data_IF_964989275083
#
_entry.id   IF_964989275083
#
_cell.length_a   1.000
_cell.length_b   1.000
_cell.length_c   1.000
_cell.angle_alpha   90.00
_cell.angle_beta   90.00
_cell.angle_gamma   90.00
#
_symmetry.space_group_name_H-M   'P 1'
#
loop_
_entity.id
_entity.type
_entity.pdbx_description
1 polymer ?
#
# COMPACT_ATOMS: atom_id res chain seq x y z
N UNK A 1 15.07 8.72 28.59
CA UNK A 1 13.58 9.80 27.76
C UNK A 1 12.93 8.39 27.27
N UNK A 2 11.58 8.64 27.73
CA UNK A 2 10.38 7.82 26.99
C UNK A 2 10.28 8.40 25.72
N UNK A 3 10.74 7.54 24.72
CA UNK A 3 10.40 7.76 23.05
C UNK A 3 8.97 8.42 22.80
N UNK A 4 8.59 9.51 21.89
CA UNK A 4 7.13 9.44 21.77
C UNK A 4 6.65 8.43 20.91
N UNK A 5 5.35 8.23 21.11
CA UNK A 5 5.31 6.99 19.80
C UNK A 5 3.95 7.69 18.89
N UNK A 6 4.22 8.04 17.55
CA UNK A 6 3.57 8.69 16.71
C UNK A 6 2.57 8.16 16.29
N UNK A 7 0.76 9.08 16.82
CA UNK A 7 -0.42 8.87 17.13
C UNK A 7 -0.97 9.51 16.06
N UNK A 8 -1.91 8.56 14.64
CA UNK A 8 -2.95 9.25 14.06
C UNK A 8 -4.30 8.95 14.26
N UNK A 9 -5.30 9.90 14.05
CA UNK A 9 -6.64 9.79 13.72
C UNK A 9 -6.92 8.70 12.81
N UNK A 10 -7.84 7.27 13.07
CA UNK A 10 -7.95 6.67 12.00
C UNK A 10 -8.95 5.65 12.47
N UNK A 11 -8.92 5.07 11.56
CA UNK A 11 -10.02 3.36 11.82
C UNK A 11 -9.02 2.30 11.70
N UNK A 12 -9.74 1.27 12.43
CA UNK A 12 -9.17 -0.03 11.80
C UNK A 12 -10.75 -1.36 11.50
N UNK A 13 -10.16 -1.68 10.96
CA UNK A 13 -10.97 -2.77 10.02
C UNK A 13 -10.22 -4.46 10.46
N UNK A 14 -10.94 -4.85 11.70
CA UNK A 14 -10.69 -6.37 12.40
C UNK A 14 -10.92 -7.20 11.56
N UNK A 15 -10.11 -8.52 11.36
CA UNK A 15 -10.20 -9.85 11.03
C UNK A 15 -11.93 -10.56 10.72
N UNK A 16 -12.51 -9.50 12.18
CA UNK A 16 -13.85 -10.74 11.96
C UNK A 16 -15.26 -8.90 11.44
N UNK A 17 -14.88 -8.18 10.45
CA UNK A 17 -15.33 -7.08 10.23
C UNK A 17 -15.51 -5.71 11.30
N UNK A 18 -15.31 -6.20 12.31
CA UNK A 18 -15.41 -4.72 13.59
C UNK A 18 -14.70 -3.26 12.96
N UNK A 19 -15.42 -2.43 12.75
CA UNK A 19 -14.91 -0.87 12.59
C UNK A 19 -14.71 -0.23 14.02
N UNK A 20 -13.23 -0.04 14.47
CA UNK A 20 -12.88 0.63 15.29
C UNK A 20 -12.23 1.57 15.33
N UNK A 21 -13.24 2.77 15.70
CA UNK A 21 -12.19 4.23 15.45
C UNK A 21 -11.49 4.87 16.66
N UNK A 22 -10.22 5.38 16.19
CA UNK A 22 -9.59 5.95 17.25
C UNK A 22 -8.49 6.26 16.80
N UNK A 23 -7.20 6.51 17.94
CA UNK A 23 -5.90 6.93 17.08
C UNK A 23 -5.04 5.65 17.46
N UNK A 24 -4.67 5.22 16.10
CA UNK A 24 -3.14 4.60 15.51
C UNK A 24 -1.95 4.84 15.38
N UNK A 25 -0.78 3.97 15.80
CA UNK A 25 -0.16 3.56 15.80
C UNK A 25 0.50 2.53 15.54
N UNK A 26 1.13 2.12 14.14
CA UNK A 26 1.72 1.15 13.35
C UNK A 26 3.36 1.20 14.07
N UNK A 27 3.40 0.14 15.19
CA UNK A 27 4.42 -0.41 15.30
C UNK A 27 5.87 -1.33 14.59
N UNK A 28 5.28 -1.88 14.05
CA UNK A 28 6.12 -3.13 13.21
C UNK A 28 5.43 -3.19 11.99
N UNK A 29 5.71 -3.78 10.67
CA UNK A 29 5.20 -4.54 9.71
C UNK A 29 3.41 -5.65 10.46
N UNK A 30 4.13 -6.33 11.74
CA UNK A 30 2.92 -7.15 12.17
C UNK A 30 2.30 -6.60 13.17
N UNK A 31 2.62 -5.63 13.83
CA UNK A 31 1.77 -4.91 15.11
C UNK A 31 1.63 -3.47 15.14
N UNK A 32 -0.04 -3.11 15.49
CA UNK A 32 -0.39 -2.01 15.67
C UNK A 32 -0.94 -1.81 16.97
N UNK A 33 -1.05 -0.62 17.39
CA UNK A 33 -1.15 -0.18 18.66
C UNK A 33 -2.71 0.84 18.35
N UNK A 34 -3.83 0.85 19.48
CA UNK A 34 -4.85 1.39 19.16
C UNK A 34 -5.72 1.96 20.78
N UNK A 35 -5.53 3.39 20.45
CA UNK A 35 -5.86 4.19 21.54
C UNK A 35 -7.50 4.60 21.28
N UNK A 36 -8.40 4.71 22.53
CA UNK A 36 -9.56 4.25 22.33
C UNK A 36 -10.26 5.16 23.88
N UNK A 37 -10.51 6.31 24.24
CA UNK A 37 -10.56 6.37 25.79
C UNK A 37 -9.78 6.18 26.76
N UNK A 38 -8.55 6.73 26.58
CA UNK A 38 -7.52 6.18 27.44
C UNK A 38 -7.05 4.97 27.28
N UNK A 39 -7.74 4.22 26.49
CA UNK A 39 -7.39 2.49 26.27
C UNK A 39 -6.40 2.21 25.62
N UNK A 40 -5.62 1.74 25.51
CA UNK A 40 -4.95 1.49 24.37
C UNK A 40 -4.86 -0.03 24.24
N UNK A 41 -5.13 -0.83 23.51
CA UNK A 41 -4.80 -2.27 22.98
C UNK A 41 -3.76 -2.37 21.87
N UNK A 42 -3.44 -3.77 21.84
CA UNK A 42 -2.41 -4.27 21.03
C UNK A 42 -3.31 -5.05 19.87
N UNK A 43 -2.95 -4.92 18.37
CA UNK A 43 -3.47 -5.56 17.36
C UNK A 43 -2.53 -6.16 16.51
N UNK A 44 -2.48 -7.48 16.45
CA UNK A 44 -1.03 -8.35 15.65
C UNK A 44 -1.87 -8.26 14.57
N UNK A 45 -1.54 -8.20 13.09
CA UNK A 45 -1.65 -8.14 11.82
C UNK A 45 -2.60 -9.49 11.74
N UNK A 46 -3.10 -10.54 12.30
CA UNK A 46 -3.98 -11.64 11.90
C UNK A 46 -5.29 -11.24 12.37
N UNK A 47 -5.49 -10.36 13.42
CA UNK A 47 -6.54 -9.75 13.99
C UNK A 47 -6.97 -8.29 12.93
N UNK A 48 -6.10 -8.11 12.01
CA UNK A 48 -6.44 -7.35 11.35
C UNK A 48 -6.79 -7.44 9.76
N UNK A 49 -8.01 -6.56 8.99
CA UNK A 49 -7.90 -6.80 8.12
C UNK A 49 -7.67 -5.42 7.15
N UNK A 50 -7.63 -4.51 7.45
CA UNK A 50 -7.21 -3.14 6.95
C UNK A 50 -7.37 -1.95 8.34
N UNK A 51 -6.28 -0.54 7.61
CA UNK A 51 -5.76 0.34 8.72
C UNK A 51 -6.49 1.24 7.69
N UNK A 52 -6.84 2.24 8.10
CA UNK A 52 -6.84 3.52 7.37
C UNK A 52 -6.36 4.92 8.81
N UNK A 53 -6.06 5.86 8.38
CA UNK A 53 -5.39 7.04 9.33
C UNK A 53 -5.03 8.00 8.44
N UNK A 54 -4.80 9.28 8.95
CA UNK A 54 -4.33 10.40 8.27
C UNK A 54 -2.88 10.90 9.18
N UNK A 55 -2.06 10.96 7.97
CA UNK A 55 -0.85 11.56 8.43
C UNK A 55 -0.39 12.87 8.52
N UNK A 56 -0.39 13.90 9.42
CA UNK A 56 -0.13 14.80 9.39
C UNK A 56 0.97 15.69 8.93
N UNK A 57 2.31 14.88 9.19
CA UNK A 57 3.89 15.18 8.80
C UNK A 57 3.50 15.24 7.30
N UNK A 58 2.86 14.38 6.60
CA UNK A 58 2.98 13.91 5.52
C UNK A 58 1.71 14.20 4.59
N UNK A 59 1.05 15.18 5.27
CA UNK A 59 -0.35 16.05 4.52
C UNK A 59 -1.29 14.68 3.91
N UNK A 60 -1.13 13.39 4.19
CA UNK A 60 -2.05 12.56 3.07
C UNK A 60 -2.56 11.24 3.87
N UNK A 61 -3.78 10.70 3.55
CA UNK A 61 -4.35 9.49 3.84
C UNK A 61 -3.94 8.68 3.61
N UNK A 62 -3.53 7.61 4.60
CA UNK A 62 -2.49 6.47 4.24
C UNK A 62 -3.66 5.15 4.58
N UNK A 63 -3.44 3.77 3.65
CA UNK A 63 -4.11 2.98 4.19
C UNK A 63 -3.36 1.88 3.89
N UNK A 64 -3.68 0.73 4.75
CA UNK A 64 -2.91 -0.66 4.94
C UNK A 64 -3.77 -1.46 5.05
N UNK A 65 -3.59 -2.96 4.01
CA UNK A 65 -4.14 -4.09 4.35
C UNK A 65 -3.32 -5.25 4.39
N UNK A 66 -3.49 -5.71 5.09
CA UNK A 66 -2.77 -6.90 5.33
C UNK A 66 -2.76 -7.88 4.31
N UNK A 67 -1.48 -8.43 3.96
CA UNK A 67 -1.48 -9.29 2.56
C UNK A 67 -0.08 -10.36 3.47
N UNK A 68 -0.15 -11.24 2.55
CA UNK A 68 0.73 -12.44 2.80
C UNK A 68 1.80 -12.62 1.65
N UNK A 69 2.94 -12.51 1.70
CA UNK A 69 3.89 -12.65 1.05
C UNK A 69 4.75 -14.05 0.84
N UNK A 70 4.32 -15.13 0.57
CA UNK A 70 4.75 -16.51 0.23
C UNK A 70 6.26 -16.54 0.42
N UNK A 71 7.32 -15.67 0.05
CA UNK A 71 8.71 -15.55 -0.13
C UNK A 71 9.09 -15.59 1.65
N UNK A 72 8.36 -14.28 2.03
CA UNK A 72 8.95 -13.23 3.64
C UNK A 72 7.48 -13.73 4.49
N UNK A 73 6.50 -14.00 4.43
CA UNK A 73 5.56 -13.99 5.33
C UNK A 73 5.09 -15.70 5.83
N UNK A 74 5.87 -16.07 6.49
CA UNK A 74 5.55 -17.64 7.05
C UNK A 74 3.60 -18.17 7.29
N UNK A 75 3.34 -17.63 8.14
CA UNK A 75 2.67 -17.70 8.82
C UNK A 75 0.80 -16.70 8.94
N UNK A 76 1.55 -15.34 9.25
CA UNK A 76 0.29 -14.32 9.58
C UNK A 76 0.34 -13.31 8.98
N UNK A 77 1.05 -13.15 7.37
CA UNK A 77 1.14 -11.64 6.71
C UNK A 77 2.06 -10.68 7.52
N UNK A 78 1.80 -9.25 6.68
CA UNK A 78 2.45 -8.29 7.49
C UNK A 78 1.14 -6.93 6.68
N UNK A 79 1.57 -5.66 7.32
CA UNK A 79 0.68 -4.61 6.75
C UNK A 79 1.55 -4.18 5.51
N UNK A 80 0.91 -4.14 4.16
CA UNK A 80 1.56 -3.38 3.29
C UNK A 80 0.82 -1.61 3.36
N UNK A 81 1.17 -1.01 2.69
CA UNK A 81 0.06 0.29 2.58
C UNK A 81 -0.23 0.42 0.88
N UNK A 82 -1.11 0.57 0.42
CA UNK A 82 -2.10 0.64 -0.93
C UNK A 82 -1.38 2.28 -1.62
N UNK A 83 -0.71 1.92 -2.37
CA UNK A 83 -0.23 2.92 -3.66
C UNK A 83 -1.12 3.50 -4.49
N UNK A 84 -1.49 1.92 -5.19
CA UNK A 84 -2.29 2.08 -6.05
C UNK A 84 -3.24 0.94 -6.66
N UNK A 85 -4.79 1.71 -6.24
CA UNK A 85 -5.66 0.87 -6.37
C UNK A 85 -6.33 0.41 -7.46
N UNK A 86 -6.49 -1.00 -7.96
CA UNK A 86 -7.33 -0.98 -9.16
C UNK A 86 -7.07 -2.50 -9.55
N UNK A 87 -6.92 -3.09 -11.58
CA UNK A 87 -6.54 -4.31 -11.55
C UNK A 87 -5.70 -4.72 -11.10
N UNK A 88 -4.14 -3.80 -11.32
CA UNK A 88 -3.69 -3.95 -10.66
C UNK A 88 -2.82 -2.80 -9.82
N UNK A 89 -2.63 -3.48 -8.39
CA UNK A 89 -2.70 -2.72 -6.80
C UNK A 89 -1.12 -2.95 -7.11
N UNK A 90 -0.77 -1.56 -6.79
CA UNK A 90 0.87 -1.53 -6.03
C UNK A 90 0.57 -1.20 -4.57
N UNK A 91 1.31 -2.19 -3.99
CA UNK A 91 1.63 -1.93 -2.64
C UNK A 91 3.06 -1.86 -2.15
N UNK A 92 3.30 -1.16 -1.13
CA UNK A 92 4.48 -0.88 -0.32
C UNK A 92 4.89 -1.34 1.15
N UNK A 93 5.89 -1.62 1.36
CA UNK A 93 6.29 -2.07 2.82
C UNK A 93 7.41 -1.39 3.14
N UNK A 94 7.54 -0.41 4.64
CA UNK A 94 8.78 0.02 4.52
C UNK A 94 9.75 -1.06 5.16
N UNK A 95 10.61 -1.06 4.72
CA UNK A 95 12.23 -2.05 5.05
C UNK A 95 12.23 -2.05 7.02
N UNK A 96 12.58 -1.10 7.52
CA UNK A 96 12.45 -0.96 8.91
C UNK A 96 11.16 0.23 9.52
N UNK A 97 10.80 -0.62 9.82
CA UNK A 97 9.37 0.63 10.55
C UNK A 97 10.03 0.42 11.73
N UNK A 98 9.97 1.48 12.53
CA UNK A 98 10.51 1.70 13.96
C UNK A 98 9.69 3.01 15.04
N UNK A 99 8.63 1.92 15.92
CA UNK A 99 8.48 2.97 16.80
C UNK A 99 6.81 3.77 15.98
N UNK A 100 6.56 3.57 14.95
CA UNK A 100 5.42 4.01 13.96
C UNK A 100 5.84 5.54 13.15
N UNK A 101 7.14 5.61 12.74
CA UNK A 101 7.49 6.40 12.26
C UNK A 101 7.72 5.99 10.66
N UNK A 102 6.50 6.41 10.08
CA UNK A 102 6.72 6.38 8.83
C UNK A 102 8.20 7.45 7.86
N UNK A 103 8.79 6.36 6.54
CA UNK A 103 9.65 7.09 5.91
C UNK A 103 8.99 8.12 5.28
N UNK A 104 9.62 8.96 4.87
CA UNK A 104 8.81 10.13 3.52
C UNK A 104 9.70 9.85 2.27
N UNK A 105 11.18 8.82 2.50
CA UNK A 105 11.90 8.55 1.45
C UNK A 105 11.41 7.22 0.55
N UNK A 106 11.37 7.04 -0.63
CA UNK A 106 10.86 5.95 -1.44
C UNK A 106 11.59 4.72 -1.40
N UNK A 107 13.02 4.66 -0.75
CA UNK A 107 14.27 4.12 -0.86
C UNK A 107 14.13 3.33 0.44
N UNK A 108 13.54 3.85 1.09
CA UNK A 108 12.96 2.72 3.01
C UNK A 108 11.76 1.74 2.54
N UNK A 109 11.56 1.71 1.34
CA UNK A 109 10.25 0.95 0.69
C UNK A 109 10.39 -0.26 0.12
N UNK A 110 9.71 -1.81 0.14
CA UNK A 110 9.85 -2.39 -1.05
C UNK A 110 8.67 -2.61 -1.66
N UNK A 111 8.44 -2.27 -2.61
CA UNK A 111 7.27 -2.10 -3.76
C UNK A 111 6.66 -3.48 -4.50
N UNK A 112 5.32 -3.56 -4.67
CA UNK A 112 5.04 -4.70 -4.85
C UNK A 112 4.10 -4.51 -6.02
N UNK A 113 3.66 -5.39 -6.95
CA UNK A 113 2.43 -5.24 -8.05
C UNK A 113 1.92 -6.44 -6.94
N UNK A 114 0.54 -6.76 -6.72
CA UNK A 114 -0.78 -7.87 -6.94
C UNK A 114 -1.52 -7.46 -7.70
N UNK A 115 -1.64 -9.02 -8.10
CA UNK A 115 -2.48 -9.31 -9.13
C UNK A 115 -2.89 -10.50 -8.66
N UNK A 116 -4.96 -10.73 -8.75
CA UNK A 116 -5.12 -11.86 -7.83
C UNK A 116 -4.73 -12.58 -6.96
N UNK A 117 -4.11 -11.96 -5.87
CA UNK A 117 -3.45 -12.66 -5.09
C UNK A 117 -1.79 -12.88 -5.10
N UNK A 118 -1.59 -13.00 -6.16
CA UNK A 118 -0.26 -13.05 -6.04
C UNK A 118 0.78 -11.70 -6.29
N UNK A 119 1.66 -11.66 -5.29
CA UNK A 119 2.69 -10.66 -5.14
C UNK A 119 4.15 -10.50 -6.30
N UNK A 120 4.87 -9.66 -6.78
CA UNK A 120 5.88 -9.60 -7.63
C UNK A 120 6.31 -8.21 -7.11
N UNK A 121 7.63 -8.64 -7.16
CA UNK A 121 8.36 -7.40 -6.48
C UNK A 121 8.15 -6.29 -7.57
N UNK A 122 8.13 -4.81 -7.78
CA UNK A 122 7.30 -3.73 -8.66
C UNK A 122 8.82 -3.76 -9.69
N UNK A 123 10.16 -3.93 -9.17
CA UNK A 123 11.30 -4.05 -9.76
C UNK A 123 11.56 -5.17 -10.83
N UNK A 124 10.95 -6.04 -11.45
CA UNK A 124 10.51 -6.87 -11.99
C UNK A 124 9.10 -6.92 -13.00
N UNK A 125 8.86 -5.34 -12.94
CA UNK A 125 7.76 -5.04 -13.53
C UNK A 125 8.36 -4.56 -15.39
N UNK A 126 8.81 -4.61 -15.90
CA UNK A 126 9.33 -4.67 -16.90
C UNK A 126 9.42 -5.80 -17.67
N UNK A 127 10.21 -7.16 -17.05
CA UNK A 127 10.07 -8.24 -17.35
C UNK A 127 8.83 -9.12 -17.42
N UNK A 128 7.70 -9.23 -16.36
CA UNK A 128 6.51 -9.47 -16.26
C UNK A 128 5.82 -9.20 -16.57
N UNK A 129 5.12 -7.75 -16.59
CA UNK A 129 3.86 -7.25 -16.68
C UNK A 129 4.02 -6.19 -17.87
N UNK A 130 5.33 -5.61 -17.85
CA UNK A 130 4.82 -4.20 -18.95
C UNK A 130 4.81 -4.86 -20.68
N UNK A 131 5.47 -6.00 -21.27
CA UNK A 131 5.29 -6.38 -22.72
C UNK A 131 4.13 -6.45 -22.75
N UNK A 132 3.51 -7.19 -21.72
CA UNK A 132 1.85 -7.96 -22.01
C UNK A 132 0.81 -6.59 -21.59
N UNK A 133 1.27 -5.76 -20.53
CA UNK A 133 0.35 -4.43 -20.76
C UNK A 133 0.05 -3.62 -22.19
N UNK A 134 1.63 -3.81 -22.74
CA UNK A 134 1.80 -2.81 -24.28
C UNK A 134 0.91 -3.72 -25.07
N UNK A 135 1.29 -4.98 -25.21
CA UNK A 135 0.56 -5.70 -26.07
C UNK A 135 -1.19 -5.43 -26.44
N UNK A 136 -1.67 -5.40 -25.06
CA UNK A 136 -2.91 -5.64 -24.68
C UNK A 136 -3.60 -3.80 -24.91
N UNK A 137 -3.33 -3.00 -25.24
CA UNK A 137 -3.28 -1.66 -25.67
C UNK A 137 -2.62 -0.49 -26.47
N UNK A 138 -3.26 -0.62 -27.45
CA UNK A 138 -2.69 0.61 -27.98
C UNK A 138 -2.27 2.53 -27.43
N UNK A 139 -3.76 2.56 -26.58
CA UNK A 139 -3.23 4.09 -25.94
C UNK A 139 -2.72 3.50 -25.06
N UNK A 140 -2.12 2.65 -24.19
CA UNK A 140 -1.07 2.60 -22.96
C UNK A 140 0.15 2.79 -23.96
N UNK A 141 0.54 2.34 -24.90
CA UNK A 141 1.84 2.42 -26.02
C UNK A 141 1.82 3.67 -25.50
N UNK A 142 0.67 4.61 -26.77
CA UNK A 142 0.72 5.76 -27.14
C UNK A 142 1.34 7.24 -25.83
N UNK A 143 0.64 6.87 -24.66
CA UNK A 143 0.90 7.28 -23.39
C UNK A 143 1.91 7.21 -22.80
N UNK A 144 2.88 6.09 -22.81
CA UNK A 144 3.94 5.54 -22.50
C UNK A 144 5.21 6.22 -23.51
N UNK A 145 4.85 6.69 -24.18
CA UNK A 145 5.85 7.02 -25.84
C UNK A 145 5.72 8.69 -25.82
N UNK A 146 4.25 9.38 -25.42
CA UNK A 146 4.44 10.43 -25.76
C UNK A 146 4.89 11.26 -23.70
N UNK A 147 4.41 10.56 -22.89
CA UNK A 147 5.36 10.88 -21.41
C UNK A 147 6.77 10.55 -21.50
N UNK A 148 7.16 9.50 -22.27
CA UNK A 148 8.82 8.97 -22.18
C UNK A 148 9.11 7.97 -21.05
N UNK A 149 8.07 7.75 -20.91
CA UNK A 149 8.14 6.75 -19.63
C UNK A 149 9.21 5.30 -19.46
N UNK A 150 9.82 5.62 -18.58
CA UNK A 150 11.02 4.12 -18.51
C UNK A 150 10.29 3.12 -17.52
N UNK A 151 9.94 2.23 -18.08
CA UNK A 151 9.06 0.88 -17.03
C UNK A 151 10.27 0.33 -15.80
N UNK A 152 11.73 0.87 -16.20
CA UNK A 152 12.68 0.24 -14.97
C UNK A 152 12.68 1.38 -13.63
N UNK A 153 12.39 2.84 -13.77
CA UNK A 153 11.69 3.64 -12.99
C UNK A 153 10.95 3.35 -12.39
N UNK A 154 10.93 3.44 -10.88
CA UNK A 154 9.76 3.32 -9.92
C UNK A 154 8.69 3.88 -9.85
N UNK A 155 8.56 5.67 -10.19
CA UNK A 155 7.69 6.37 -10.54
C UNK A 155 7.23 6.67 -11.54
N UNK A 156 7.99 6.16 -13.09
CA UNK A 156 7.20 5.90 -14.10
C UNK A 156 6.19 4.38 -14.13
N UNK A 157 6.97 3.21 -13.25
CA UNK A 157 6.27 2.24 -13.41
C UNK A 157 4.49 2.28 -12.66
N UNK A 158 4.96 2.96 -11.42
CA UNK A 158 3.46 3.41 -11.04
C UNK A 158 3.01 3.92 -11.89
N UNK A 159 3.03 4.99 -12.79
CA UNK A 159 2.41 6.35 -13.77
C UNK A 159 1.86 5.06 -14.76
N UNK A 160 2.59 3.73 -15.50
CA UNK A 160 2.04 3.39 -16.22
C UNK A 160 0.81 2.23 -15.38
N UNK A 161 1.14 2.06 -14.55
CA UNK A 161 -0.13 1.33 -13.76
C UNK A 161 -1.18 1.91 -13.56
N UNK A 162 -1.16 3.09 -13.07
CA UNK A 162 -2.32 4.15 -12.71
C UNK A 162 -2.96 4.11 -14.07
N UNK A 163 -2.16 4.39 -15.21
CA UNK A 163 -3.35 4.84 -16.22
C UNK A 163 -4.01 3.40 -17.39
N UNK A 164 -3.16 2.65 -16.85
CA UNK A 164 -3.41 1.36 -17.21
C UNK A 164 -5.19 0.77 -16.36
N UNK A 165 -4.57 1.58 -14.74
CA UNK A 165 -6.39 1.15 -14.54
C UNK A 165 -7.26 2.05 -15.12
N UNK A 166 -6.76 3.39 -15.14
CA UNK A 166 -8.13 4.34 -15.60
C UNK A 166 -8.71 3.85 -16.91
N UNK A 167 -7.75 3.04 -17.58
CA UNK A 167 -9.15 2.53 -19.13
C UNK A 167 -9.98 1.45 -18.64
N UNK A 168 -9.61 1.08 -17.39
CA UNK A 168 -10.35 -0.16 -17.21
C UNK A 168 -11.31 -0.17 -16.15
N UNK A 169 -11.30 0.70 -15.11
CA UNK A 169 -12.19 2.04 -14.34
C UNK A 169 -13.62 1.93 -14.82
N UNK A 170 -14.82 2.26 -14.81
CA UNK A 170 -15.88 2.90 -15.04
C UNK A 170 -15.85 4.38 -14.84
N UNK A 171 -15.72 5.20 -15.41
CA UNK A 171 -15.55 6.92 -14.85
C UNK A 171 -16.07 7.13 -13.84
N UNK A 172 -17.38 6.45 -13.37
CA UNK A 172 -17.89 6.85 -11.97
C UNK A 172 -16.97 6.04 -10.70
N UNK A 173 -16.04 5.31 -10.99
CA UNK A 173 -15.64 4.64 -9.73
C UNK A 173 -14.36 5.91 -9.30
N UNK A 174 -13.61 6.34 -10.71
CA UNK A 174 -12.68 7.04 -10.45
C UNK A 174 -12.72 8.43 -9.62
N UNK A 175 -14.19 8.61 -9.69
CA UNK A 175 -14.10 9.85 -8.59
C UNK A 175 -14.15 9.62 -6.89
N UNK A 176 -14.30 8.22 -6.88
CA UNK A 176 -13.50 7.76 -5.19
C UNK A 176 -12.67 7.93 -4.52
N UNK A 177 -11.35 8.02 -5.51
CA UNK A 177 -10.16 7.80 -5.12
C UNK A 177 -9.99 9.01 -4.31
#
# INVERSE_FOLDING_TARGET
MAQEINWHQGSLVTADHQVLIGEISIQTNELLLMRNDNQSNVYPVHKIQSVRFYDRDADINRKFIVLRNEETDFYQGSLYEIVVLGKLEIVRQQKSLIRGKISSDDLDFDYFIVREGSMTKLQNFRRKFYSQLMAGSGELQQFVKEEKLDPNSLADAIRIVMFYNSMILPPALASLQ
#
